data_IF_854900719901
#
_entry.id   IF_854900719901
#
_cell.length_a   1.000
_cell.length_b   1.000
_cell.length_c   1.000
_cell.angle_alpha   90.00
_cell.angle_beta   90.00
_cell.angle_gamma   90.00
#
_symmetry.space_group_name_H-M   'P 1'
#
loop_
_entity.id
_entity.type
_entity.pdbx_description
1 polymer ?
#
# COMPACT_ATOMS: atom_id res chain seq x y z
N UNK A 1 49.76 6.19 50.61
CA UNK A 1 48.91 6.11 49.95
C UNK A 1 49.13 5.87 48.52
N UNK A 2 50.18 4.92 47.69
CA UNK A 2 50.02 5.02 46.54
C UNK A 2 48.74 4.74 45.68
N UNK A 3 48.45 5.35 44.80
CA UNK A 3 46.92 5.33 44.02
C UNK A 3 47.94 4.74 42.75
N UNK A 4 47.45 3.52 42.28
CA UNK A 4 47.71 2.30 41.35
C UNK A 4 47.04 2.92 39.81
N UNK A 5 47.60 3.31 39.19
CA UNK A 5 47.46 3.54 37.89
C UNK A 5 46.74 2.24 36.55
N UNK A 6 45.67 2.05 37.05
CA UNK A 6 45.33 1.20 36.09
C UNK A 6 45.69 1.49 34.44
N UNK A 7 46.94 0.81 33.78
CA UNK A 7 46.88 0.61 32.49
C UNK A 7 46.16 -0.24 31.79
N UNK A 8 45.39 0.14 31.17
CA UNK A 8 44.39 -0.30 30.75
C UNK A 8 45.22 -0.76 29.17
N UNK A 9 45.77 -1.93 28.85
CA UNK A 9 46.54 -2.31 27.76
C UNK A 9 45.41 -2.43 26.43
N UNK A 10 46.01 -1.59 25.49
CA UNK A 10 44.79 -1.40 24.08
C UNK A 10 44.83 -2.89 23.40
N UNK A 11 44.07 -3.10 22.79
CA UNK A 11 44.24 -4.55 22.42
C UNK A 11 44.65 -4.78 21.01
N UNK A 12 45.57 -5.95 21.00
CA UNK A 12 46.43 -6.27 20.54
C UNK A 12 45.59 -6.39 18.48
N UNK A 13 46.00 -6.32 17.60
CA UNK A 13 45.77 -6.30 16.11
C UNK A 13 44.93 -7.68 15.93
N UNK A 14 45.43 -8.79 16.41
CA UNK A 14 44.42 -9.78 16.13
C UNK A 14 43.03 -9.66 16.94
N UNK A 15 43.23 -9.20 17.73
CA UNK A 15 41.98 -9.08 18.87
C UNK A 15 40.96 -7.79 18.11
N UNK A 16 41.74 -6.99 17.38
CA UNK A 16 40.80 -5.89 16.59
C UNK A 16 40.35 -6.44 15.51
N UNK A 17 40.91 -6.91 14.88
CA UNK A 17 40.51 -8.30 13.71
C UNK A 17 39.77 -8.86 13.89
N UNK A 18 39.54 -9.49 15.25
CA UNK A 18 38.56 -10.67 15.79
C UNK A 18 37.27 -9.71 16.25
N UNK A 19 37.55 -8.29 16.41
CA UNK A 19 36.09 -7.64 16.95
C UNK A 19 35.40 -7.19 15.60
N UNK A 20 35.98 -6.56 14.44
CA UNK A 20 35.49 -6.34 13.25
C UNK A 20 34.58 -7.49 12.89
N UNK A 21 35.19 -8.57 12.45
CA UNK A 21 34.90 -10.04 11.91
C UNK A 21 33.64 -10.59 12.80
N UNK A 22 33.56 -10.45 14.17
CA UNK A 22 32.68 -10.62 14.47
C UNK A 22 31.33 -9.59 15.14
N UNK A 23 31.89 -8.67 14.62
CA UNK A 23 30.97 -7.74 14.58
C UNK A 23 29.38 -7.47 13.79
N UNK A 24 28.64 -8.19 14.00
CA UNK A 24 26.82 -8.50 12.96
C UNK A 24 27.39 -7.06 12.17
N UNK A 25 26.81 -7.18 10.68
CA UNK A 25 27.10 -6.16 10.11
C UNK A 25 25.51 -5.22 10.34
N UNK A 26 25.33 -4.10 10.26
CA UNK A 26 23.80 -3.74 10.51
C UNK A 26 22.95 -4.02 9.74
N UNK A 27 22.04 -5.37 9.94
CA UNK A 27 21.30 -5.54 8.68
C UNK A 27 20.45 -3.65 8.61
N UNK A 28 20.81 -3.70 7.07
CA UNK A 28 19.99 -2.96 6.00
C UNK A 28 18.66 -2.86 6.44
N UNK A 29 17.90 -2.76 6.87
CA UNK A 29 16.41 -2.53 6.58
C UNK A 29 15.97 -1.78 5.77
N UNK A 30 15.81 -3.11 4.65
CA UNK A 30 14.73 -2.39 3.39
C UNK A 30 13.66 -0.94 3.50
N UNK A 31 13.72 -0.22 2.97
CA UNK A 31 12.73 0.48 3.16
C UNK A 31 11.19 -0.17 3.17
N UNK A 32 10.58 0.50 3.86
CA UNK A 32 9.25 -0.36 4.17
C UNK A 32 7.98 0.29 4.15
N UNK A 33 6.84 0.74 3.27
CA UNK A 33 5.86 1.54 3.19
C UNK A 33 5.42 1.74 4.24
N UNK A 34 4.87 3.34 4.54
CA UNK A 34 4.55 3.55 5.80
C UNK A 34 2.88 3.95 5.99
N UNK A 35 2.33 3.42 6.62
CA UNK A 35 0.57 3.17 6.39
C UNK A 35 -0.19 4.51 7.55
N UNK A 36 0.17 5.07 6.59
CA UNK A 36 -0.33 6.57 7.78
C UNK A 36 -0.96 7.53 6.48
N UNK A 37 -1.10 9.11 6.73
CA UNK A 37 -1.77 9.76 6.10
C UNK A 37 -0.79 10.82 6.34
N UNK A 38 0.38 10.94 6.87
CA UNK A 38 0.96 11.92 6.77
C UNK A 38 1.90 12.31 5.53
N UNK A 39 2.33 13.39 5.77
CA UNK A 39 2.80 14.17 4.46
C UNK A 39 4.50 13.12 4.13
N UNK A 40 4.92 12.95 5.40
CA UNK A 40 6.38 12.07 5.73
C UNK A 40 5.87 10.60 5.41
N UNK A 41 4.63 9.91 5.40
CA UNK A 41 4.53 8.62 5.11
C UNK A 41 4.24 8.78 3.36
N UNK A 42 3.71 9.66 2.85
CA UNK A 42 3.05 10.22 1.42
C UNK A 42 4.65 9.86 0.57
N UNK A 43 5.90 11.01 0.92
CA UNK A 43 6.99 11.51 0.26
C UNK A 43 7.68 9.66 0.50
N UNK A 44 7.88 9.16 1.68
CA UNK A 44 8.17 7.98 1.72
C UNK A 44 8.25 6.29 0.82
N UNK A 45 6.41 6.41 1.09
CA UNK A 45 6.18 5.48 -0.29
C UNK A 45 6.27 6.01 -1.24
N UNK A 46 6.13 7.60 -1.94
CA UNK A 46 6.76 7.83 -3.33
C UNK A 46 8.38 7.32 -3.59
N UNK A 47 9.30 7.39 -2.59
CA UNK A 47 10.73 7.56 -3.02
C UNK A 47 11.07 5.57 -3.39
N UNK A 48 9.62 5.03 -2.27
CA UNK A 48 9.91 3.71 -2.56
C UNK A 48 9.87 3.33 -3.81
N UNK A 49 8.62 3.74 -4.42
CA UNK A 49 7.52 3.11 -5.86
C UNK A 49 8.43 4.17 -6.83
N UNK A 50 9.02 5.02 -6.87
CA UNK A 50 10.43 6.11 -8.09
C UNK A 50 11.38 4.87 -7.81
N UNK A 51 12.35 4.46 -7.08
CA UNK A 51 13.33 3.50 -6.85
C UNK A 51 12.76 2.25 -7.47
N UNK A 52 11.84 1.50 -6.98
CA UNK A 52 11.48 0.66 -7.29
C UNK A 52 11.00 0.84 -9.50
N UNK A 53 11.03 1.45 -9.92
CA UNK A 53 10.35 1.85 -11.50
C UNK A 53 9.03 1.90 -11.45
N UNK A 54 8.59 1.45 -10.41
CA UNK A 54 6.77 1.34 -10.79
C UNK A 54 6.47 1.11 -9.12
N UNK A 55 4.86 1.03 -9.04
CA UNK A 55 3.96 0.49 -8.40
C UNK A 55 4.03 -0.70 -8.07
N UNK A 56 3.90 -1.52 -8.79
CA UNK A 56 3.86 -3.20 -8.89
C UNK A 56 5.18 -3.44 -8.36
N UNK A 57 6.59 -3.13 -8.83
CA UNK A 57 7.92 -3.62 -8.57
C UNK A 57 8.32 -3.37 -7.16
N UNK A 58 7.45 -2.35 -6.58
CA UNK A 58 7.47 -1.48 -5.59
C UNK A 58 6.71 -2.65 -4.35
N UNK A 59 5.62 -3.10 -4.28
CA UNK A 59 5.21 -4.22 -3.88
C UNK A 59 5.76 -5.36 -3.93
N UNK A 60 6.18 -5.98 -4.93
CA UNK A 60 6.93 -7.11 -5.19
C UNK A 60 8.18 -7.16 -4.50
N UNK A 61 8.57 -6.26 -3.90
CA UNK A 61 9.92 -5.81 -3.31
C UNK A 61 9.65 -5.75 -1.73
N UNK A 62 8.53 -5.52 -1.46
CA UNK A 62 8.03 -5.83 0.15
C UNK A 62 8.23 -7.06 0.87
N UNK A 63 8.95 -7.29 1.98
CA UNK A 63 8.87 -7.79 3.05
C UNK A 63 7.68 -7.84 3.71
N UNK A 64 6.78 -8.54 4.40
CA UNK A 64 5.47 -8.73 5.15
C UNK A 64 5.06 -7.02 5.33
N UNK A 65 4.55 -6.61 4.09
CA UNK A 65 3.27 -5.68 3.70
C UNK A 65 2.33 -6.24 3.58
N UNK A 66 1.04 -5.43 4.38
CA UNK A 66 -0.11 -5.39 4.54
C UNK A 66 -0.16 -5.62 2.93
N UNK A 67 0.13 -4.26 2.17
CA UNK A 67 -0.20 -4.72 1.00
C UNK A 67 0.29 -5.80 0.05
N UNK A 68 -0.62 -6.55 -0.86
CA UNK A 68 0.10 -6.98 -1.78
C UNK A 68 -0.57 -6.90 -3.24
N UNK A 69 -0.27 -7.48 -4.30
CA UNK A 69 -0.58 -8.06 -5.37
C UNK A 69 -1.78 -9.04 -5.65
N UNK A 70 -2.91 -8.59 -5.59
CA UNK A 70 -3.46 -10.21 -6.05
C UNK A 70 -5.22 -9.80 -5.93
N UNK A 71 -5.61 -10.76 -5.21
CA UNK A 71 -7.44 -10.79 -5.33
C UNK A 71 -7.64 -10.76 -3.74
N UNK A 72 -8.74 -9.85 -3.71
CA UNK A 72 -9.09 -9.84 -2.20
C UNK A 72 -10.14 -10.93 -1.77
N UNK A 73 -10.30 -11.53 -2.68
CA UNK A 73 -11.24 -13.41 -2.48
C UNK A 73 -10.21 -13.90 -1.68
N UNK A 74 -10.80 -15.11 -1.13
CA UNK A 74 -10.06 -16.07 -0.39
C UNK A 74 -9.35 -17.06 -1.31
N UNK A 75 -8.46 -17.77 -0.77
CA UNK A 75 -7.43 -18.47 -1.64
C UNK A 75 -8.60 -19.47 -2.45
N UNK A 76 -8.48 -19.67 -3.50
CA UNK A 76 -9.03 -20.51 -4.43
C UNK A 76 -9.02 -21.82 -3.89
N UNK A 77 -8.11 -22.16 -3.57
CA UNK A 77 -7.76 -23.64 -2.70
C UNK A 77 -8.51 -24.19 -1.54
N UNK A 78 -9.18 -23.00 -0.75
CA UNK A 78 -10.38 -23.30 0.03
C UNK A 78 -11.69 -23.38 -0.48
N UNK A 79 -11.88 -22.79 -1.53
CA UNK A 79 -13.17 -22.47 -2.23
C UNK A 79 -13.72 -24.08 -3.06
N UNK A 80 -12.08 -24.57 -3.59
CA UNK A 80 -12.46 -25.57 -4.97
C UNK A 80 -13.03 -26.77 -4.01
N UNK A 81 -13.19 -27.25 -2.94
CA UNK A 81 -14.40 -28.56 -2.52
C UNK A 81 -15.31 -27.78 -2.67
N UNK A 82 -15.49 -26.66 -2.55
CA UNK A 82 -17.47 -26.78 -2.83
C UNK A 82 -18.12 -25.87 -4.37
N UNK A 83 -16.97 -25.89 -5.30
CA UNK A 83 -17.20 -25.28 -6.04
C UNK A 83 -16.84 -25.55 -7.28
N UNK A 84 -15.62 -26.43 -7.41
CA UNK A 84 -15.27 -27.66 -8.46
C UNK A 84 -16.05 -28.07 -9.35
N UNK A 85 -17.52 -28.54 -9.29
CA UNK A 85 -18.63 -29.58 -9.49
C UNK A 85 -18.85 -28.20 -10.10
N UNK A 86 -18.90 -26.79 -10.20
CA UNK A 86 -19.67 -25.78 -11.17
C UNK A 86 -19.02 -25.62 -12.48
N UNK A 87 -19.59 -25.51 -13.44
CA UNK A 87 -18.88 -25.70 -15.00
C UNK A 87 -18.17 -24.23 -15.22
N UNK A 88 -18.24 -23.06 -14.33
CA UNK A 88 -17.47 -22.02 -14.43
C UNK A 88 -16.42 -22.16 -13.32
N UNK A 89 -15.90 -22.86 -12.92
CA UNK A 89 -15.02 -22.93 -11.57
C UNK A 89 -13.75 -22.74 -12.26
N UNK A 90 -13.24 -23.45 -13.40
CA UNK A 90 -12.03 -23.36 -14.05
C UNK A 90 -11.89 -21.59 -14.24
N UNK A 91 -13.38 -20.57 -14.95
CA UNK A 91 -12.83 -19.43 -15.23
C UNK A 91 -12.78 -18.67 -13.81
N UNK A 92 -13.74 -19.36 -12.95
CA UNK A 92 -13.52 -18.05 -11.69
C UNK A 92 -12.42 -18.20 -11.10
N UNK A 93 -11.44 -19.11 -10.77
CA UNK A 93 -10.18 -19.81 -10.08
C UNK A 93 -9.34 -18.84 -10.94
N UNK A 94 -9.09 -18.60 -12.25
CA UNK A 94 -8.19 -17.96 -13.50
C UNK A 94 -8.46 -16.34 -12.67
N UNK A 95 -9.82 -16.33 -12.73
CA UNK A 95 -10.21 -14.70 -11.81
C UNK A 95 -9.78 -14.19 -10.52
N UNK A 96 -9.77 -15.47 -9.87
CA UNK A 96 -8.84 -15.27 -8.72
C UNK A 96 -7.45 -15.33 -8.22
N UNK A 97 -7.08 -15.95 -9.08
CA UNK A 97 -5.46 -16.24 -8.62
C UNK A 97 -4.71 -14.98 -10.05
N UNK A 98 -5.28 -14.59 -11.29
CA UNK A 98 -4.74 -13.57 -12.14
C UNK A 98 -5.83 -12.18 -12.28
N UNK A 99 -6.41 -12.26 -11.75
CA UNK A 99 -7.07 -10.91 -11.79
C UNK A 99 -8.31 -11.05 -13.02
N UNK A 100 -8.89 -9.74 -13.31
CA UNK A 100 -9.64 -9.72 -14.46
C UNK A 100 -8.58 -9.16 -15.45
N UNK A 101 -8.33 -9.42 -16.56
CA UNK A 101 -7.81 -9.11 -18.01
C UNK A 101 -8.50 -8.50 -18.42
N UNK A 102 -8.95 -7.06 -18.15
CA UNK A 102 -9.40 -6.50 -19.23
C UNK A 102 -8.30 -6.05 -20.22
N UNK A 103 -8.64 -5.77 -21.52
CA UNK A 103 -7.77 -5.33 -23.28
C UNK A 103 -7.96 -3.55 -22.67
N UNK A 104 -7.22 -2.88 -21.70
CA UNK A 104 -7.10 -1.66 -21.65
C UNK A 104 -6.43 -0.85 -23.07
N UNK A 105 -6.69 0.04 -23.20
CA UNK A 105 -6.14 0.67 -24.87
C UNK A 105 -5.39 1.86 -23.85
N UNK A 106 -4.11 1.68 -24.15
CA UNK A 106 -2.91 2.77 -23.45
C UNK A 106 -3.28 4.02 -23.90
N UNK A 107 -3.90 4.95 -22.87
CA UNK A 107 -3.75 5.96 -22.92
C UNK A 107 -2.52 6.75 -23.23
N UNK A 108 -2.14 7.99 -24.40
CA UNK A 108 -1.01 8.60 -24.46
C UNK A 108 -0.83 9.76 -23.31
N UNK A 109 0.43 9.68 -22.91
CA UNK A 109 0.87 10.20 -21.78
C UNK A 109 0.51 11.95 -21.62
N UNK A 110 0.60 12.40 -22.56
CA UNK A 110 -0.58 13.98 -22.34
C UNK A 110 -1.67 13.96 -22.61
N UNK A 111 -2.16 12.96 -22.89
CA UNK A 111 -4.09 12.59 -22.38
C UNK A 111 -4.48 12.27 -21.18
N UNK A 112 -3.45 10.95 -20.30
CA UNK A 112 -3.38 10.71 -19.31
C UNK A 112 -3.12 12.22 -18.54
N UNK A 113 -2.10 12.63 -18.45
CA UNK A 113 -1.59 14.43 -17.89
C UNK A 113 -2.94 15.35 -17.63
N UNK A 114 -3.30 15.72 -18.72
CA UNK A 114 -4.65 16.29 -19.13
C UNK A 114 -5.81 15.89 -17.92
N UNK A 115 -6.04 14.63 -18.01
CA UNK A 115 -7.28 13.95 -17.39
C UNK A 115 -7.15 14.13 -15.86
N UNK A 116 -5.75 13.75 -15.20
CA UNK A 116 -5.64 13.77 -14.18
C UNK A 116 -5.29 15.18 -13.29
N UNK A 117 -4.76 16.45 -14.18
CA UNK A 117 -4.77 17.84 -13.88
C UNK A 117 -6.66 17.88 -13.49
N UNK A 118 -7.77 17.81 -14.91
CA UNK A 118 -9.08 17.75 -14.79
C UNK A 118 -9.79 17.14 -13.27
N UNK A 119 -9.25 16.25 -13.35
CA UNK A 119 -9.56 15.23 -11.54
C UNK A 119 -9.45 15.97 -10.83
N UNK A 120 -8.10 16.78 -10.77
CA UNK A 120 -7.17 17.16 -9.39
C UNK A 120 -8.22 18.43 -9.37
N UNK A 121 -8.64 19.24 -9.82
CA UNK A 121 -9.33 20.22 -10.30
C UNK A 121 -10.99 19.82 -9.91
N UNK A 122 -11.54 18.79 -10.44
CA UNK A 122 -12.87 18.65 -10.11
C UNK A 122 -12.91 18.13 -8.69
N UNK A 123 -11.76 17.57 -8.18
CA UNK A 123 -11.70 16.92 -6.75
C UNK A 123 -12.80 16.35 -6.43
N UNK A 124 -13.27 15.95 -5.48
CA UNK A 124 -14.06 15.34 -4.57
C UNK A 124 -15.21 15.37 -5.00
N UNK A 125 -16.33 14.59 -5.35
CA UNK A 125 -17.65 14.79 -5.37
C UNK A 125 -18.57 15.24 -4.33
N UNK A 126 -19.81 16.04 -4.61
CA UNK A 126 -20.14 16.77 -3.69
C UNK A 126 -21.08 15.89 -2.05
N UNK A 127 -21.07 14.46 -2.28
CA UNK A 127 -21.02 13.90 -1.55
C UNK A 127 -20.00 13.65 -0.04
N UNK A 128 -18.88 13.70 -0.39
CA UNK A 128 -17.53 13.44 -0.39
C UNK A 128 -17.26 14.58 0.42
N UNK A 129 -17.38 16.02 -0.11
CA UNK A 129 -17.10 17.35 0.38
C UNK A 129 -18.61 18.05 2.03
N UNK A 130 -19.46 17.34 1.64
CA UNK A 130 -20.60 17.40 3.01
C UNK A 130 -20.38 16.82 3.86
N UNK A 131 -19.67 15.59 3.64
CA UNK A 131 -19.41 15.36 4.80
C UNK A 131 -17.65 14.59 5.27
N UNK A 132 -17.11 15.89 4.50
CA UNK A 132 -15.81 15.42 5.19
C UNK A 132 -14.66 14.81 5.94
N UNK A 133 -15.91 14.51 7.18
CA UNK A 133 -14.88 14.03 8.29
C UNK A 133 -14.93 12.56 8.16
N UNK A 134 -16.17 12.21 7.92
CA UNK A 134 -16.59 10.88 7.67
C UNK A 134 -15.85 10.08 6.58
N UNK A 135 -15.61 10.68 5.21
CA UNK A 135 -14.87 10.70 4.30
C UNK A 135 -13.37 10.40 4.53
N UNK A 136 -12.80 11.56 5.44
CA UNK A 136 -10.92 11.02 5.56
C UNK A 136 -10.84 10.16 6.63
N UNK A 137 -11.89 10.01 7.81
CA UNK A 137 -12.02 9.11 8.33
C UNK A 137 -11.94 7.56 8.54
N UNK A 138 -12.86 7.57 7.38
CA UNK A 138 -12.62 5.81 6.14
C UNK A 138 -11.19 5.94 5.20
N UNK A 139 -10.86 6.98 4.64
CA UNK A 139 -9.50 6.82 4.35
C UNK A 139 -8.45 6.69 4.89
N UNK A 140 -8.58 7.23 5.99
CA UNK A 140 -7.39 7.10 7.32
C UNK A 140 -7.25 5.49 7.53
N UNK A 141 -8.56 5.07 7.59
CA UNK A 141 -9.01 3.48 8.26
C UNK A 141 -7.98 2.75 7.11
N UNK A 142 -8.77 2.75 6.01
CA UNK A 142 -8.21 1.73 4.39
C UNK A 142 -6.80 2.26 4.47
N UNK A 143 -6.14 3.43 5.10
CA UNK A 143 -4.60 3.22 4.65
C UNK A 143 -4.17 2.66 5.80
N UNK A 144 -4.36 2.94 7.27
CA UNK A 144 -3.95 1.97 8.46
C UNK A 144 -3.65 0.83 8.33
N UNK A 145 -5.32 0.00 7.63
CA UNK A 145 -5.17 -1.03 7.56
C UNK A 145 -4.26 -1.92 6.35
N UNK A 146 -3.89 -0.97 5.65
CA UNK A 146 -2.90 -1.43 4.88
C UNK A 146 -3.54 -1.93 3.09
N UNK A 147 -4.71 -1.19 3.15
CA UNK A 147 -5.87 -1.61 1.70
C UNK A 147 -5.02 -0.29 0.67
N UNK A 148 -4.62 0.89 1.14
CA UNK A 148 -4.39 1.65 0.42
C UNK A 148 -2.89 2.33 0.93
N UNK A 149 -1.89 3.31 -0.01
CA UNK A 149 -1.07 4.03 0.19
C UNK A 149 -1.43 5.58 0.05
N UNK A 150 -1.01 6.16 0.56
CA UNK A 150 -0.96 7.68 1.18
C UNK A 150 0.05 8.57 -0.27
N UNK A 151 -0.66 9.14 -1.02
CA UNK A 151 0.78 9.58 -1.70
C UNK A 151 0.31 10.78 -2.12
N UNK A 152 1.46 12.01 -2.25
CA UNK A 152 1.18 13.83 -2.77
C UNK A 152 0.34 13.27 -4.08
N UNK A 153 -0.49 14.13 -4.66
CA UNK A 153 -1.16 14.14 -6.20
C UNK A 153 -0.03 14.73 -6.87
N UNK A 154 1.20 16.19 -6.31
CA UNK A 154 2.04 15.97 -7.41
C UNK A 154 2.49 14.68 -7.90
N UNK A 155 2.99 13.95 -6.74
CA UNK A 155 4.08 12.62 -7.19
C UNK A 155 3.22 11.43 -7.86
N UNK A 156 2.03 10.99 -7.59
CA UNK A 156 1.21 10.25 -7.82
C UNK A 156 1.24 10.65 -9.70
N UNK A 157 1.28 11.99 -10.13
CA UNK A 157 0.96 12.21 -11.57
C UNK A 157 2.24 11.63 -12.18
N UNK A 158 3.58 11.75 -11.07
CA UNK A 158 5.09 11.04 -11.98
C UNK A 158 4.91 9.52 -11.93
N UNK A 159 4.06 8.89 -11.62
CA UNK A 159 4.01 7.29 -11.65
C UNK A 159 2.97 6.94 -12.96
N UNK A 160 3.80 6.08 -13.71
CA UNK A 160 3.80 5.83 -15.25
C UNK A 160 2.08 5.22 -15.06
N UNK A 161 0.79 5.15 -15.70
CA UNK A 161 -0.35 5.23 -16.26
C UNK A 161 -0.84 4.70 -14.68
N UNK A 162 -0.91 5.96 -13.60
CA UNK A 162 -1.38 6.36 -12.53
C UNK A 162 -3.27 7.26 -13.12
N UNK A 163 -3.49 7.10 -13.12
CA UNK A 163 -5.07 7.61 -13.08
C UNK A 163 -5.60 8.35 -11.61
N UNK A 164 -6.17 9.22 -11.89
CA UNK A 164 -7.05 9.72 -10.26
C UNK A 164 -8.75 9.59 -10.71
N UNK A 165 -9.25 9.57 -9.99
CA UNK A 165 -10.20 9.28 -9.75
C UNK A 165 -11.29 9.73 -8.63
N UNK A 166 -11.91 10.73 -8.93
CA UNK A 166 -12.93 11.62 -7.80
C UNK A 166 -13.65 10.34 -6.96
N UNK A 167 -13.50 10.88 -5.88
CA UNK A 167 -14.23 10.08 -4.62
C UNK A 167 -15.61 10.53 -3.92
N UNK A 168 -16.64 9.58 -4.11
CA UNK A 168 -17.96 10.27 -3.37
C UNK A 168 -18.47 9.38 -1.98
N UNK A 169 -18.90 9.76 -1.28
CA UNK A 169 -19.82 8.99 -0.38
C UNK A 169 -21.58 8.28 -0.70
N UNK A 170 -21.88 7.43 -0.32
CA UNK A 170 -23.38 7.09 -0.81
C UNK A 170 -23.69 6.21 0.75
N UNK A 171 -24.81 6.69 1.23
CA UNK A 171 -25.32 5.87 1.97
C UNK A 171 -26.36 4.96 1.48
N UNK A 172 -25.39 3.72 2.52
CA UNK A 172 -26.03 2.39 2.69
C UNK A 172 -27.30 2.26 3.47
N UNK A 173 -28.21 1.81 3.33
CA UNK A 173 -29.07 1.17 4.34
C UNK A 173 -29.32 -0.02 4.20
N UNK A 174 -29.51 -0.84 5.37
CA UNK A 174 -29.20 -1.64 5.28
C UNK A 174 -30.64 -2.03 6.25
N UNK A 175 -31.55 -3.50 6.18
CA UNK A 175 -33.30 -3.80 6.58
C UNK A 175 -32.40 -4.73 7.97
N UNK A 176 -32.96 -4.90 8.91
CA UNK A 176 -32.73 -5.45 9.95
C UNK A 176 -33.62 -6.61 9.97
N UNK A 177 -34.00 -7.67 10.74
CA UNK A 177 -34.47 -9.10 10.76
C UNK A 177 -35.89 -8.35 11.13
N UNK A 178 -36.54 -7.52 11.61
CA UNK A 178 -37.35 -6.88 12.17
C UNK A 178 -38.05 -5.49 10.82
N UNK A 179 -37.67 -5.89 9.44
CA UNK A 179 -37.82 -4.77 8.66
C UNK A 179 -37.20 -3.69 8.73
N UNK A 180 -36.54 -3.24 9.60
CA UNK A 180 -36.34 -1.62 10.03
C UNK A 180 -35.41 -1.09 9.16
N UNK A 181 -35.20 -0.16 8.50
CA UNK A 181 -33.99 0.89 7.68
C UNK A 181 -33.09 0.88 8.99
N UNK A 182 -31.47 0.91 8.66
CA UNK A 182 -31.02 1.47 9.25
C UNK A 182 -29.76 1.96 8.54
N UNK A 183 -29.56 2.88 8.97
CA UNK A 183 -28.57 3.86 8.27
C UNK A 183 -27.31 3.69 8.77
N UNK A 184 -26.19 3.12 8.08
CA UNK A 184 -24.96 3.31 8.14
C UNK A 184 -24.20 4.69 7.53
N UNK A 185 -23.67 4.87 8.27
CA UNK A 185 -22.84 6.81 7.70
C UNK A 185 -21.70 5.72 8.40
#
# INVERSE_FOLDING_TARGET
MQQGVNHTTAPSLPQLIASIINTPLPKIQKPSFIFDISEEAAINNFNIIAKAKGLHQAITNQQNSPISLGSEFRPPSLLEPLLSWHPFWPKLRNIMEQGVNYKLQPINELERTKDFQAALEYGHHKSAKRNYKVFMDSLKSEVELGYALHLLAKHAMTIPQAELAPHGLTSQHSINDRGEILSKD
#
